data_IF_681559616751
#
_entry.id   IF_681559616751
#
_cell.length_a   1.000
_cell.length_b   1.000
_cell.length_c   1.000
_cell.angle_alpha   90.00
_cell.angle_beta   90.00
_cell.angle_gamma   90.00
#
_symmetry.space_group_name_H-M   'P 1'
#
loop_
_entity.id
_entity.type
_entity.pdbx_description
1 polymer ?
#
# COMPACT_ATOMS: atom_id res chain seq x y z
N UNK A 1 -28.55 12.01 1.40
CA UNK A 1 -27.01 12.79 1.40
C UNK A 1 -26.41 12.70 0.51
N UNK A 2 -26.70 11.58 -0.46
CA UNK A 2 -26.20 11.51 -1.89
C UNK A 2 -26.44 12.39 -3.22
N UNK A 3 -27.57 12.41 -3.15
CA UNK A 3 -28.89 13.45 -4.26
C UNK A 3 -27.92 14.77 -4.16
N UNK A 4 -28.16 14.99 -2.20
CA UNK A 4 -27.44 16.75 -2.09
C UNK A 4 -25.66 16.42 -2.25
N UNK A 5 -25.06 15.74 -2.07
CA UNK A 5 -23.56 16.06 -3.02
C UNK A 5 -23.50 16.05 -4.02
N UNK A 6 -24.05 15.07 -4.77
CA UNK A 6 -24.12 14.81 -6.21
C UNK A 6 -24.65 16.21 -7.14
N UNK A 7 -25.75 17.00 -6.23
CA UNK A 7 -26.08 18.33 -6.96
C UNK A 7 -25.31 19.42 -6.61
N UNK A 8 -24.47 19.48 -5.41
CA UNK A 8 -23.26 20.28 -5.56
C UNK A 8 -22.07 20.01 -6.01
N UNK A 9 -21.93 19.30 -6.71
CA UNK A 9 -20.69 18.27 -7.72
C UNK A 9 -20.83 18.18 -9.07
N UNK A 10 -21.93 17.82 -9.88
CA UNK A 10 -22.47 17.62 -10.97
C UNK A 10 -21.91 16.14 -11.40
N UNK A 11 -22.07 15.68 -12.00
CA UNK A 11 -21.57 14.50 -12.77
C UNK A 11 -19.67 14.47 -13.40
N UNK A 12 -20.00 15.99 -13.55
CA UNK A 12 -18.37 16.23 -13.82
C UNK A 12 -17.46 16.19 -12.45
N UNK A 13 -18.15 16.94 -11.04
CA UNK A 13 -17.20 16.60 -10.03
C UNK A 13 -17.34 15.32 -9.49
N UNK A 14 -18.16 14.34 -9.79
CA UNK A 14 -18.21 12.95 -9.20
C UNK A 14 -17.23 11.98 -10.08
N UNK A 15 -17.09 12.46 -11.08
CA UNK A 15 -16.38 11.90 -11.89
C UNK A 15 -14.53 12.21 -11.63
N UNK A 16 -14.70 13.24 -11.40
CA UNK A 16 -13.03 13.92 -11.29
C UNK A 16 -12.75 12.98 -10.18
N UNK A 17 -13.77 13.12 -9.22
CA UNK A 17 -13.35 12.15 -7.79
C UNK A 17 -12.84 10.74 -7.85
N UNK A 18 -13.58 9.95 -8.84
CA UNK A 18 -13.32 8.88 -8.81
C UNK A 18 -12.14 8.32 -9.81
N UNK A 19 -11.85 9.54 -10.94
CA UNK A 19 -10.49 9.34 -11.31
C UNK A 19 -9.41 9.52 -10.53
N UNK A 20 -9.69 11.05 -9.68
CA UNK A 20 -8.30 11.17 -9.14
C UNK A 20 -8.21 10.03 -7.80
N UNK A 21 -9.41 9.23 -7.37
CA UNK A 21 -9.01 8.06 -6.58
C UNK A 21 -7.72 6.93 -7.14
N UNK A 22 -8.51 6.85 -8.82
CA UNK A 22 -7.53 6.00 -9.49
C UNK A 22 -6.09 6.20 -10.08
N UNK A 23 -5.72 7.46 -10.19
CA UNK A 23 -4.88 8.22 -10.49
C UNK A 23 -3.74 7.90 -9.08
N UNK A 24 -4.39 8.35 -7.61
CA UNK A 24 -3.44 8.04 -6.60
C UNK A 24 -3.49 6.57 -6.21
N UNK A 25 -4.48 5.83 -6.50
CA UNK A 25 -3.84 4.16 -6.40
C UNK A 25 -2.64 3.90 -7.47
N UNK A 26 -2.68 4.81 -8.82
CA UNK A 26 -2.13 3.79 -9.55
C UNK A 26 -0.54 4.71 -9.54
N UNK A 27 -0.66 5.77 -9.10
CA UNK A 27 0.58 6.54 -8.35
C UNK A 27 1.36 6.14 -7.21
N UNK A 28 0.13 5.16 -6.24
CA UNK A 28 1.59 4.29 -5.05
C UNK A 28 1.51 2.64 -5.88
N UNK A 29 1.19 1.76 -6.82
CA UNK A 29 1.58 0.58 -7.25
C UNK A 29 2.56 1.46 -7.97
N UNK A 30 2.91 2.60 -8.52
CA UNK A 30 4.59 2.89 -8.76
C UNK A 30 5.58 3.07 -8.12
N UNK A 31 4.97 3.52 -7.31
CA UNK A 31 6.10 3.80 -5.83
C UNK A 31 6.44 2.30 -5.22
N UNK A 32 5.34 1.74 -5.11
CA UNK A 32 5.96 0.33 -4.46
C UNK A 32 6.66 -0.57 -5.42
N UNK A 33 6.50 -0.28 -6.71
CA UNK A 33 7.46 -0.57 -7.67
C UNK A 33 8.69 -0.22 -7.84
N UNK A 34 8.82 1.15 -7.11
CA UNK A 34 10.27 1.95 -6.91
C UNK A 34 10.82 2.34 -5.66
N UNK A 35 10.50 2.04 -4.84
CA UNK A 35 10.95 2.29 -3.30
C UNK A 35 12.27 1.08 -3.16
N UNK A 36 12.91 1.69 -3.07
CA UNK A 36 14.50 0.58 -2.75
C UNK A 36 15.10 1.11 -1.34
N UNK A 37 15.49 0.63 -0.63
CA UNK A 37 16.58 0.56 0.02
C UNK A 37 17.86 1.15 -0.58
N UNK A 38 19.32 1.82 0.48
CA UNK A 38 19.99 2.40 0.79
C UNK A 38 21.09 1.02 -0.27
N UNK A 39 21.13 0.06 -0.81
CA UNK A 39 21.50 -0.80 -1.11
C UNK A 39 20.35 -0.90 -2.88
N UNK A 40 19.67 -0.18 -3.17
CA UNK A 40 19.23 -0.84 -3.81
C UNK A 40 18.13 -2.16 -3.93
N UNK A 41 17.79 -2.18 -3.04
CA UNK A 41 16.39 -3.54 -3.03
C UNK A 41 15.09 -3.37 -2.60
N UNK A 42 14.50 -3.80 -3.34
CA UNK A 42 12.86 -3.69 -3.24
C UNK A 42 12.25 -3.60 -1.53
N UNK A 43 11.52 -2.21 -1.54
CA UNK A 43 11.25 -2.93 0.55
C UNK A 43 9.59 -3.04 0.33
N UNK A 44 8.85 -3.11 -0.75
CA UNK A 44 7.98 -3.56 -1.21
C UNK A 44 7.97 -5.02 -2.44
N UNK A 45 6.32 -5.74 -1.96
CA UNK A 45 6.22 -6.44 -3.09
C UNK A 45 4.58 -7.13 -3.97
N UNK A 46 4.40 -6.44 -4.67
CA UNK A 46 2.81 -6.65 -4.86
C UNK A 46 2.45 -8.15 -4.92
N UNK A 47 0.91 -8.50 -4.16
CA UNK A 47 0.51 -9.95 -4.23
C UNK A 47 -0.17 -10.08 -5.19
N UNK A 48 -0.82 -9.15 -5.95
CA UNK A 48 -2.17 -9.43 -7.03
C UNK A 48 -1.83 -8.16 -8.04
N UNK A 49 -2.71 -8.78 -8.91
CA UNK A 49 -2.54 -7.30 -9.71
C UNK A 49 -3.80 -6.26 -9.93
N UNK A 50 -3.26 -4.98 -9.54
CA UNK A 50 -3.96 -4.33 -8.90
C UNK A 50 -5.67 -4.07 -9.72
N UNK A 51 -6.40 -4.04 -8.93
CA UNK A 51 -7.89 -3.85 -9.23
C UNK A 51 -8.58 -2.59 -8.86
N UNK A 52 -8.81 -2.03 -9.99
CA UNK A 52 -9.70 -0.80 -10.09
C UNK A 52 -8.47 0.07 -8.43
N UNK A 53 -9.40 0.76 -7.45
CA UNK A 53 -8.79 1.42 -6.39
C UNK A 53 -8.08 0.40 -5.63
N UNK A 54 -8.08 -0.59 -5.87
CA UNK A 54 -7.34 -1.47 -5.00
C UNK A 54 -5.68 -1.96 -5.22
N UNK A 55 -4.70 -1.64 -3.92
CA UNK A 55 -3.86 -2.71 -4.25
C UNK A 55 -3.04 -3.41 -2.79
N UNK A 56 -3.08 -4.92 -3.23
CA UNK A 56 -2.59 -5.37 -2.41
C UNK A 56 -0.69 -5.78 -2.16
N UNK A 57 -0.27 -5.76 -1.31
CA UNK A 57 1.15 -6.05 -1.20
C UNK A 57 2.16 -6.30 -0.11
N UNK A 58 2.72 -7.00 -0.36
CA UNK A 58 3.61 -6.81 0.96
C UNK A 58 4.63 -6.12 1.59
N UNK A 59 5.15 -5.63 3.00
CA UNK A 59 6.49 -4.63 2.87
C UNK A 59 7.80 -5.87 3.70
N UNK A 60 8.26 -5.37 2.99
CA UNK A 60 9.87 -6.28 2.88
C UNK A 60 10.39 -5.70 3.95
N UNK A 61 10.87 -5.97 5.32
CA UNK A 61 11.44 -5.76 6.74
C UNK A 61 12.73 -5.96 6.36
N UNK A 62 13.63 -4.87 6.58
CA UNK A 62 15.50 -4.41 6.33
C UNK A 62 15.86 -6.02 6.65
N UNK A 63 15.55 -7.49 7.47
CA UNK A 63 16.32 -8.51 7.75
C UNK A 63 15.71 -9.27 6.95
N UNK A 64 14.87 -9.28 5.83
CA UNK A 64 14.58 -9.96 5.38
C UNK A 64 15.60 -9.67 3.70
N UNK A 65 15.32 -8.21 3.45
CA UNK A 65 16.29 -8.06 2.22
C UNK A 65 17.57 -8.80 1.97
N UNK A 66 18.06 -9.07 2.22
CA UNK A 66 19.44 -9.70 1.94
C UNK A 66 19.26 -10.92 1.65
N UNK A 67 18.60 -11.59 2.03
CA UNK A 67 18.20 -12.99 1.45
C UNK A 67 17.65 -13.18 -0.11
N UNK A 68 17.27 -11.98 -0.23
CA UNK A 68 15.76 -11.90 -1.61
C UNK A 68 16.29 -11.37 -2.55
N UNK A 69 16.22 -11.82 -3.86
CA UNK A 69 16.31 -11.11 -5.24
C UNK A 69 16.45 -9.48 -4.95
N UNK A 70 17.43 -8.90 -5.96
CA UNK A 70 17.43 -7.09 -5.55
C UNK A 70 15.84 -6.75 -6.16
N UNK A 71 15.28 -7.57 -7.19
CA UNK A 71 13.56 -6.96 -7.68
C UNK A 71 12.49 -8.34 -7.80
N UNK A 72 12.54 -8.85 -6.21
CA UNK A 72 11.67 -9.95 -6.44
C UNK A 72 10.57 -9.81 -6.72
N UNK A 73 9.52 -10.48 -7.21
CA UNK A 73 8.29 -11.02 -7.42
C UNK A 73 7.49 -11.55 -6.49
N UNK A 74 6.24 -11.46 -6.25
CA UNK A 74 5.43 -12.72 -5.76
C UNK A 74 5.67 -14.27 -5.60
N UNK A 75 6.01 -14.32 -6.94
CA UNK A 75 6.46 -15.97 -7.60
C UNK A 75 7.28 -16.53 -7.06
N UNK A 76 8.51 -15.55 -6.60
CA UNK A 76 10.13 -15.65 -6.17
C UNK A 76 10.22 -16.06 -5.14
N UNK A 77 9.22 -15.95 -4.02
CA UNK A 77 9.03 -15.96 -2.52
C UNK A 77 8.64 -17.19 -1.85
N UNK A 78 9.43 -17.79 -1.33
CA UNK A 78 9.04 -19.18 -0.65
C UNK A 78 7.73 -19.03 -0.19
N UNK A 79 7.22 -20.28 0.48
CA UNK A 79 6.30 -20.22 1.13
C UNK A 79 6.42 -20.16 2.41
N UNK A 80 8.09 -20.16 2.67
CA UNK A 80 8.09 -19.90 4.30
C UNK A 80 8.91 -18.20 4.54
N UNK A 81 9.22 -17.81 3.10
CA UNK A 81 9.48 -16.06 3.14
C UNK A 81 7.61 -15.52 3.20
N UNK A 82 6.94 -16.29 2.84
CA UNK A 82 5.57 -15.14 2.90
C UNK A 82 4.95 -15.75 4.21
N UNK A 83 5.19 -16.56 4.44
CA UNK A 83 4.77 -16.99 6.33
C UNK A 83 5.73 -15.86 6.95
N UNK A 84 6.74 -15.45 6.84
CA UNK A 84 7.79 -15.08 7.64
C UNK A 84 6.81 -13.27 7.71
N UNK A 85 6.95 -12.83 6.25
CA UNK A 85 6.99 -11.76 5.83
C UNK A 85 5.21 -11.15 5.99
N UNK A 86 4.58 -11.46 6.29
CA UNK A 86 2.91 -11.88 6.59
C UNK A 86 2.86 -11.29 8.18
N UNK A 87 3.72 -11.89 9.28
CA UNK A 87 3.99 -11.52 10.69
C UNK A 87 4.24 -9.83 10.34
N UNK A 88 5.06 -9.26 9.38
CA UNK A 88 5.11 -7.80 9.78
C UNK A 88 3.54 -7.19 9.58
N UNK A 89 2.69 -7.23 8.49
CA UNK A 89 1.61 -6.63 8.54
C UNK A 89 1.22 -5.94 9.91
N UNK A 90 0.73 -6.90 10.93
CA UNK A 90 0.07 -6.83 11.96
C UNK A 90 1.11 -6.52 13.29
N UNK A 91 2.21 -6.00 13.13
CA UNK A 91 3.33 -5.02 13.66
C UNK A 91 3.29 -3.77 13.29
N UNK A 92 3.98 -3.55 11.95
CA UNK A 92 3.52 -2.18 11.45
C UNK A 92 1.95 -1.48 11.66
N UNK A 93 1.19 -2.63 11.39
CA UNK A 93 -0.61 -1.86 11.71
C UNK A 93 -0.42 -1.34 13.02
N UNK A 94 -0.50 -2.35 14.40
CA UNK A 94 -0.06 -1.76 15.80
C UNK A 94 0.98 -0.62 15.97
N UNK A 95 1.85 -0.31 15.27
CA UNK A 95 2.92 0.99 15.19
C UNK A 95 2.19 1.94 15.01
N UNK A 96 1.56 2.16 13.21
CA UNK A 96 1.14 3.04 12.46
C UNK A 96 -0.14 3.32 13.79
N UNK A 97 -1.07 2.68 13.94
CA UNK A 97 -1.97 3.10 14.85
C UNK A 97 -1.78 3.72 16.13
N UNK A 98 -0.93 3.31 16.93
CA UNK A 98 -0.29 4.19 18.01
C UNK A 98 0.19 5.71 17.88
N UNK A 99 1.35 5.39 17.00
CA UNK A 99 1.31 6.80 16.64
C UNK A 99 0.71 7.72 15.14
N UNK A 100 -0.97 7.55 15.11
CA UNK A 100 -1.64 7.79 14.43
C UNK A 100 -1.21 8.28 13.20
N UNK A 101 -0.28 7.71 12.48
CA UNK A 101 0.28 7.66 11.02
C UNK A 101 -1.00 6.92 10.06
N UNK A 102 -1.60 6.07 10.57
CA UNK A 102 -2.71 5.76 9.27
C UNK A 102 -3.29 4.09 9.83
N UNK A 103 -4.33 4.35 8.79
CA UNK A 103 -5.37 2.92 9.58
C UNK A 103 -5.61 2.15 8.42
N UNK A 104 -4.42 1.05 7.86
CA UNK A 104 -4.42 0.51 6.74
C UNK A 104 -4.92 -0.82 6.85
N UNK A 105 -6.12 -1.58 6.01
CA UNK A 105 -6.45 -2.80 6.53
C UNK A 105 -5.04 -3.98 6.31
N UNK A 106 -5.10 -4.85 6.49
CA UNK A 106 -4.22 -6.36 5.47
C UNK A 106 -5.30 -7.73 5.98
N UNK A 107 -5.09 -8.64 5.24
CA UNK A 107 -5.74 -9.50 5.48
C UNK A 107 -5.19 -11.00 4.03
N UNK A 108 -5.63 -11.72 4.77
CA UNK A 108 -5.47 -12.93 3.38
C UNK A 108 -6.35 -13.28 2.24
N UNK A 109 -5.55 -12.79 1.05
CA UNK A 109 -6.19 -12.85 -0.05
C UNK A 109 -5.68 -14.21 -0.97
N UNK A 110 -6.54 -14.64 -1.58
CA UNK A 110 -6.11 -15.84 -2.83
C UNK A 110 -5.62 -16.73 -2.85
N UNK A 111 -5.30 -17.26 -1.25
CA UNK A 111 -4.23 -18.01 -0.76
C UNK A 111 -3.02 -17.61 -0.77
N UNK A 112 -2.92 -16.43 -0.40
CA UNK A 112 -1.74 -15.39 0.20
C UNK A 112 -2.03 -15.49 1.80
N UNK A 113 -1.31 -15.44 2.78
CA UNK A 113 -1.79 -15.02 4.16
C UNK A 113 -1.37 -13.35 4.10
N UNK A 114 -1.49 -12.59 5.38
CA UNK A 114 -1.71 -11.31 5.65
C UNK A 114 -1.29 -11.05 5.12
N UNK A 115 -1.60 -10.24 3.73
CA UNK A 115 -1.21 -8.83 2.89
C UNK A 115 -1.88 -7.45 2.86
N UNK A 116 -1.05 -6.19 2.92
CA UNK A 116 -1.43 -5.18 3.09
C UNK A 116 -2.75 -5.14 1.50
N UNK A 117 -3.81 -4.50 1.90
CA UNK A 117 -4.88 -3.91 1.06
C UNK A 117 -4.62 -2.32 1.55
N UNK A 118 -4.45 -1.66 -0.13
CA UNK A 118 -4.58 0.00 0.28
C UNK A 118 -5.90 -0.18 -0.90
N UNK A 119 -7.03 0.82 -0.41
CA UNK A 119 -8.14 1.14 -0.90
C UNK A 119 -8.23 2.64 -0.84
N UNK A 120 -8.41 3.50 -2.33
CA UNK A 120 -8.30 4.65 -2.04
C UNK A 120 -9.52 4.89 -2.57
N UNK A 121 -10.62 5.78 -1.54
CA UNK A 121 -12.21 5.96 -2.10
C UNK A 121 -12.57 6.79 -1.00
N UNK A 122 -13.10 8.10 -2.06
CA UNK A 122 -13.11 9.26 -1.56
C UNK A 122 -12.10 10.67 -1.13
N UNK A 123 -10.89 10.48 -1.99
CA UNK A 123 -9.33 11.18 -1.96
C UNK A 123 -10.55 12.22 -2.34
N UNK A 124 -10.37 13.55 -1.61
CA UNK A 124 -10.35 14.77 -1.94
C UNK A 124 -8.85 15.07 -2.88
N UNK A 125 -8.89 15.59 -3.55
CA UNK A 125 -7.51 16.39 -4.51
C UNK A 125 -6.64 17.42 -3.20
N UNK A 126 -7.59 18.01 -2.72
CA UNK A 126 -6.82 18.59 -1.54
C UNK A 126 -6.61 17.85 0.25
N UNK A 127 -6.58 16.86 -0.17
CA UNK A 127 -6.57 15.59 1.08
C UNK A 127 -5.48 14.65 1.49
N UNK A 128 -5.67 13.86 -0.09
CA UNK A 128 -4.88 12.94 -0.41
C UNK A 128 -4.09 13.07 -2.06
N UNK A 129 -2.93 13.93 -2.00
CA UNK A 129 -2.00 13.95 -3.14
C UNK A 129 -1.12 12.78 -3.37
N UNK A 130 0.18 13.16 -4.36
CA UNK A 130 1.31 12.08 -3.97
C UNK A 130 2.38 12.08 -3.24
N UNK A 131 2.01 13.33 -2.18
CA UNK A 131 2.86 13.49 -1.18
C UNK A 131 2.37 12.63 0.16
N UNK A 132 0.83 12.70 0.13
CA UNK A 132 0.41 12.06 1.33
C UNK A 132 0.30 10.34 1.01
N UNK A 133 0.78 9.91 -0.49
CA UNK A 133 0.98 8.62 -0.55
C UNK A 133 2.54 8.34 -0.45
N UNK A 134 3.10 8.91 -0.36
CA UNK A 134 4.85 9.08 -0.24
C UNK A 134 5.06 8.98 1.32
N UNK A 135 4.84 10.05 2.03
CA UNK A 135 4.61 9.34 3.31
C UNK A 135 3.90 8.74 4.10
N UNK A 136 2.93 7.73 3.36
CA UNK A 136 2.37 6.52 4.20
C UNK A 136 2.97 6.17 3.70
N UNK A 137 3.79 5.67 2.62
CA UNK A 137 4.57 4.74 2.65
C UNK A 137 6.27 4.58 3.23
N UNK A 138 6.63 5.61 3.45
CA UNK A 138 7.52 6.01 4.08
C UNK A 138 7.62 5.50 5.60
N UNK A 139 6.42 6.12 6.09
CA UNK A 139 5.88 5.73 7.76
C UNK A 139 5.78 4.32 8.00
N UNK A 140 5.14 3.39 6.35
CA UNK A 140 5.45 1.98 7.25
C UNK A 140 6.57 1.36 6.97
N UNK A 141 7.81 1.87 6.18
CA UNK A 141 8.96 1.76 5.93
C UNK A 141 9.51 1.98 7.74
N UNK A 142 9.25 3.19 8.18
CA UNK A 142 9.73 3.20 9.34
C UNK A 142 9.04 2.61 9.92
N UNK A 143 8.24 2.10 10.32
CA UNK A 143 7.27 1.46 11.34
C UNK A 143 7.98 -0.38 11.09
N UNK A 144 8.75 -0.33 10.62
CA UNK A 144 9.10 -1.77 10.03
C UNK A 144 10.97 -1.38 10.11
N UNK A 145 11.43 -0.79 10.17
CA UNK A 145 12.75 -0.32 10.55
C UNK A 145 13.90 -1.18 11.01
N UNK A 146 13.31 -1.64 12.39
CA UNK A 146 14.25 -2.77 13.10
C UNK A 146 13.56 -3.98 13.27
N UNK A 147 12.46 -4.53 12.30
CA UNK A 147 12.26 -5.52 11.79
C UNK A 147 13.05 -6.70 10.85
#
# INVERSE_FOLDING_TARGET
KIWLMWRALGDLGVERRVDHCVDMINYMAERVDQMTDSHGRRCFVKVLPQSYANLCFYLIPPSMRDELAPNPTIQDLTPDQVASISKVSPVVKDRMQRTGKGLIGFQPVNGYNNCWRMVVAGAKEYIMGEGEVDTLLADMLAAAEDL
#
